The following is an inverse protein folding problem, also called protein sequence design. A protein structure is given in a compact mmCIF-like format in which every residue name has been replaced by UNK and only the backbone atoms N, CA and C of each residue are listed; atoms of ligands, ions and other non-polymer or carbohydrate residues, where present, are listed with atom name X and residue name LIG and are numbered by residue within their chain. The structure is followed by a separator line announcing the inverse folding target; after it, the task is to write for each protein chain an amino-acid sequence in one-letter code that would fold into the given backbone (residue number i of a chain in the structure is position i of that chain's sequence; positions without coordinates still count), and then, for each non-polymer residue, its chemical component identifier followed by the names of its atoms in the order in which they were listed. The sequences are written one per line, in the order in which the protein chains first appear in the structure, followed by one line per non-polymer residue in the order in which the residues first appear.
data_IF_085533639467
#
_entry.id   IF_085533639467
#
_cell.length_a   1.000
_cell.length_b   1.000
_cell.length_c   1.000
_cell.angle_alpha   90.00
_cell.angle_beta   90.00
_cell.angle_gamma   90.00
#
_symmetry.space_group_name_H-M   'P 1'
#
loop_
_entity.id
_entity.type
_entity.pdbx_description
1 polymer ?
#
# COMPACT_ATOMS: atom_id res chain seq x y z
N UNK A 1 -24.61 14.38 13.37
CA UNK A 1 -23.81 13.96 12.29
C UNK A 1 -22.76 14.03 11.92
N UNK A 2 -21.26 12.94 12.62
CA UNK A 2 -20.07 13.09 12.40
C UNK A 2 -19.70 13.31 10.83
N UNK A 3 -19.71 14.50 10.51
CA UNK A 3 -18.57 14.63 8.63
C UNK A 3 -17.09 13.63 9.50
N UNK A 4 -17.48 12.31 9.01
CA UNK A 4 -16.49 11.45 9.02
C UNK A 4 -15.51 11.72 7.87
N UNK A 5 -14.38 12.74 7.86
CA UNK A 5 -13.42 12.71 6.70
C UNK A 5 -13.75 11.82 6.07
N UNK A 6 -14.27 12.34 4.62
CA UNK A 6 -14.12 11.44 3.31
C UNK A 6 -12.71 10.72 2.80
N UNK A 7 -11.66 10.52 2.93
CA UNK A 7 -10.59 10.19 2.56
C UNK A 7 -11.18 9.88 1.09
N UNK A 8 -12.48 9.12 0.87
CA UNK A 8 -12.68 9.23 -0.76
C UNK A 8 -12.40 10.84 -1.41
N UNK A 9 -12.67 11.61 -1.04
CA UNK A 9 -12.49 13.08 -1.63
C UNK A 9 -11.32 13.39 -1.91
N UNK A 10 -10.67 13.09 -1.16
CA UNK A 10 -9.14 13.75 -0.60
C UNK A 10 -8.37 13.33 -2.36
N UNK A 11 -7.83 14.65 -2.65
CA UNK A 11 -6.70 14.38 -4.40
C UNK A 11 -5.95 13.28 -4.48
N UNK A 12 -5.94 12.42 -5.31
CA UNK A 12 -5.23 11.13 -5.10
C UNK A 12 -3.92 11.59 -5.39
N UNK A 13 -2.95 12.65 -5.66
CA UNK A 13 -1.65 13.12 -5.05
C UNK A 13 -1.48 13.18 -3.59
N UNK A 14 -2.46 13.64 -3.02
CA UNK A 14 -2.89 13.37 -0.71
C UNK A 14 -2.47 12.27 -1.03
N UNK A 15 -3.61 11.33 -1.70
CA UNK A 15 -3.46 9.79 -1.20
C UNK A 15 -2.37 9.09 -1.75
N UNK A 16 -2.03 9.40 -2.62
CA UNK A 16 -0.47 9.09 -2.92
C UNK A 16 0.66 8.97 -1.69
N UNK A 17 0.75 10.50 -1.39
CA UNK A 17 1.68 10.79 -0.60
C UNK A 17 1.49 9.70 1.33
N UNK A 18 0.26 9.88 1.38
CA UNK A 18 -0.24 8.93 2.37
C UNK A 18 0.18 7.10 1.88
N UNK A 19 0.24 6.90 0.84
CA UNK A 19 0.24 5.64 0.46
C UNK A 19 1.58 4.49 0.86
N UNK A 20 2.74 5.57 0.30
CA UNK A 20 4.31 5.60 0.27
C UNK A 20 4.44 5.07 1.54
N UNK A 21 3.87 5.52 2.69
CA UNK A 21 3.91 5.69 3.78
C UNK A 21 3.36 4.04 4.80
N UNK A 22 2.65 3.78 3.84
CA UNK A 22 1.50 2.16 4.62
C UNK A 22 2.78 0.95 3.93
N UNK A 23 2.21 -0.02 5.23
CA UNK A 23 3.63 -1.06 4.68
C UNK A 23 2.55 -2.01 3.51
N UNK A 24 3.50 -2.68 2.62
CA UNK A 24 3.28 -3.45 1.47
C UNK A 24 1.99 -4.48 1.40
N UNK A 25 2.05 -4.99 2.80
CA UNK A 25 0.62 -5.51 2.37
C UNK A 25 -0.50 -4.99 2.39
N UNK A 26 -0.77 -3.95 3.59
CA UNK A 26 -2.13 -3.13 3.10
C UNK A 26 -2.08 -2.28 2.06
N UNK A 27 -1.07 -1.95 1.14
CA UNK A 27 -0.79 -1.69 -0.07
C UNK A 27 -1.38 -2.74 -1.20
N UNK A 28 -1.59 -4.22 -0.88
CA UNK A 28 -1.55 -4.91 -1.79
C UNK A 28 -2.79 -5.48 -1.50
N UNK A 29 -3.42 -5.70 0.05
CA UNK A 29 -4.62 -6.41 0.05
C UNK A 29 -5.94 -5.57 1.00
N UNK A 30 -5.37 -4.34 1.12
CA UNK A 30 -6.63 -3.51 1.41
C UNK A 30 -6.79 -2.45 0.99
N UNK A 31 -5.65 -1.24 0.69
CA UNK A 31 -6.17 -0.40 0.04
C UNK A 31 -7.17 -0.13 -1.26
N UNK A 32 -6.70 -0.90 -2.48
CA UNK A 32 -6.95 -1.00 -4.16
C UNK A 32 -8.37 -1.26 -3.59
N UNK A 33 -8.96 -1.86 -2.70
CA UNK A 33 -10.18 -2.69 -2.65
C UNK A 33 -11.48 -1.80 -1.90
N UNK A 34 -10.83 -0.23 -1.19
CA UNK A 34 -11.97 0.40 -0.44
C UNK A 34 -13.08 1.08 -1.79
N UNK A 35 -12.54 2.12 -2.63
CA UNK A 35 -13.21 2.75 -3.35
C UNK A 35 -11.99 3.37 -5.11
N UNK A 36 -12.50 3.26 -5.74
CA UNK A 36 -11.59 4.08 -7.05
C UNK A 36 -10.76 4.75 -6.98
N UNK A 37 -10.90 5.94 -6.13
CA UNK A 37 -10.06 7.02 -5.79
C UNK A 37 -8.84 6.37 -5.39
N UNK A 38 -8.27 5.40 -4.56
CA UNK A 38 -7.88 4.61 -3.68
C UNK A 38 -7.40 3.81 -4.69
N UNK A 39 -8.12 3.26 -5.56
CA UNK A 39 -7.50 1.85 -6.64
C UNK A 39 -6.59 2.95 -7.26
N UNK A 40 -7.01 3.67 -7.78
CA UNK A 40 -6.07 4.86 -8.61
C UNK A 40 -4.55 5.46 -7.52
N UNK A 41 -5.12 6.11 -6.21
CA UNK A 41 -3.87 6.33 -5.94
C UNK A 41 -2.81 4.92 -5.75
N UNK A 42 -3.09 3.74 -5.05
CA UNK A 42 -2.59 2.58 -5.12
C UNK A 42 -1.46 2.31 -6.25
N UNK A 43 -2.07 2.68 -7.55
CA UNK A 43 -1.29 2.26 -8.84
C UNK A 43 -0.45 3.15 -9.12
N UNK A 44 0.11 4.20 -8.07
CA UNK A 44 1.62 5.16 -8.25
C UNK A 44 2.77 4.35 -8.06
N UNK A 45 3.55 4.47 -8.93
CA UNK A 45 4.98 3.49 -8.66
C UNK A 45 5.42 4.00 -7.53
N UNK A 46 5.54 5.05 -6.91
CA UNK A 46 6.07 5.69 -5.57
C UNK A 46 5.69 4.90 -4.36
N UNK A 47 4.23 4.25 -4.19
CA UNK A 47 3.43 3.59 -3.19
C UNK A 47 4.42 2.11 -3.02
N UNK A 48 4.75 1.47 -3.99
CA UNK A 48 5.53 0.47 -4.30
C UNK A 48 7.20 0.16 -3.67
N UNK A 49 7.46 -0.20 -2.65
CA UNK A 49 9.33 -0.33 -2.79
C UNK A 49 9.59 -1.48 -3.61
N UNK A 50 10.98 -1.17 -4.25
CA UNK A 50 11.57 -2.70 -4.83
C UNK A 50 11.51 -3.83 -3.78
N UNK A 51 10.99 -4.76 -4.78
CA UNK A 51 10.68 -6.24 -3.90
C UNK A 51 11.80 -7.00 -4.17
N UNK A 52 12.46 -7.11 -3.76
CA UNK A 52 13.80 -8.38 -4.24
C UNK A 52 13.44 -9.67 -3.14
N UNK A 53 12.84 -10.35 -4.60
CA UNK A 53 12.24 -11.79 -4.30
C UNK A 53 13.37 -12.34 -4.09
N UNK A 54 14.74 -12.37 -4.32
CA UNK A 54 15.97 -13.51 -3.49
C UNK A 54 15.85 -13.16 -2.01
N UNK A 55 15.78 -12.26 -1.36
CA UNK A 55 15.31 -12.51 -0.06
C UNK A 55 14.90 -13.13 0.38
N UNK A 56 13.23 -12.55 -0.30
CA UNK A 56 12.08 -13.72 -0.27
C UNK A 56 12.21 -15.28 0.06
N UNK A 57 12.36 -15.84 -1.12
CA UNK A 57 13.04 -17.16 -1.63
C UNK A 57 14.02 -18.03 -0.51
N UNK A 58 15.00 -16.70 0.24
CA UNK A 58 16.29 -17.80 0.92
C UNK A 58 16.05 -17.45 2.41
N UNK A 59 14.94 -16.81 2.93
CA UNK A 59 14.52 -16.77 4.61
C UNK A 59 13.94 -18.28 5.26
N UNK A 60 13.81 -19.35 4.25
CA UNK A 60 13.67 -20.21 4.80
C UNK A 60 14.51 -21.63 5.04
N UNK A 61 16.01 -20.96 5.38
CA UNK A 61 16.84 -21.81 5.52
C UNK A 61 17.64 -21.60 6.96
N UNK A 62 17.10 -20.98 7.49
CA UNK A 62 18.14 -20.02 8.85
C UNK A 62 17.57 -20.93 10.07
N UNK A 63 16.54 -21.21 10.00
CA UNK A 63 15.71 -21.69 10.94
C UNK A 63 15.99 -23.65 11.47
N UNK A 64 16.79 -23.89 10.94
CA UNK A 64 17.53 -25.27 11.18
C UNK A 64 18.88 -25.27 11.35
N UNK A 65 19.18 -24.92 12.86
CA UNK A 65 20.23 -24.95 13.76
C UNK A 65 20.53 -24.83 14.71
#
# INVERSE_FOLDING_TARGET
MEEANRWEKLNVDCLVNIFERVDMDDLLLSLPFVCKSWYQASLHPSCWKVVHFHKLINQQHSESG
#
